data_IF_889873945643
#
_entry.id   IF_889873945643
#
_cell.length_a   1.000
_cell.length_b   1.000
_cell.length_c   1.000
_cell.angle_alpha   90.00
_cell.angle_beta   90.00
_cell.angle_gamma   90.00
#
_symmetry.space_group_name_H-M   'P 1'
#
loop_
_entity.id
_entity.type
_entity.pdbx_description
1 polymer ?
#
# COMPACT_ATOMS: atom_id res chain seq x y z
N UNK A 1 -13.53 6.46 -6.20
CA UNK A 1 -12.56 7.85 -5.66
C UNK A 1 -13.22 8.51 -4.28
N UNK A 2 -14.09 8.44 -3.99
CA UNK A 2 -14.83 8.78 -2.86
C UNK A 2 -13.92 9.18 -1.78
N UNK A 3 -13.53 7.97 -1.50
CA UNK A 3 -12.98 7.26 -0.11
C UNK A 3 -11.47 8.18 -0.46
N UNK A 4 -10.95 8.14 -1.53
CA UNK A 4 -9.34 8.71 -1.63
C UNK A 4 -9.45 10.04 -1.51
N UNK A 5 -10.27 10.65 -2.30
CA UNK A 5 -10.72 12.44 -1.90
C UNK A 5 -10.71 12.56 -0.54
N UNK A 6 -11.72 11.37 0.25
CA UNK A 6 -11.59 12.12 1.69
C UNK A 6 -10.72 11.91 2.73
N UNK A 7 -9.63 10.69 2.20
CA UNK A 7 -8.37 10.76 3.03
C UNK A 7 -7.59 11.63 3.08
N UNK A 8 -7.61 12.37 3.60
CA UNK A 8 -6.71 13.68 4.13
C UNK A 8 -5.13 13.00 4.14
N UNK A 9 -4.58 12.23 3.70
CA UNK A 9 -3.26 12.14 3.81
C UNK A 9 -2.24 12.92 2.86
N UNK A 10 -1.26 13.45 3.68
CA UNK A 10 -0.40 14.69 2.85
C UNK A 10 0.59 13.72 1.75
N UNK A 11 0.04 13.21 0.93
CA UNK A 11 0.47 12.30 0.02
C UNK A 11 0.67 13.20 -1.39
N UNK A 12 0.81 14.46 -1.39
CA UNK A 12 1.64 15.14 -2.44
C UNK A 12 2.98 15.62 -2.36
N UNK A 13 2.98 14.99 -0.65
CA UNK A 13 5.02 15.58 -0.57
C UNK A 13 5.62 14.23 -0.68
N UNK A 14 4.73 12.80 -1.16
CA UNK A 14 5.02 11.58 -1.15
C UNK A 14 6.07 12.00 -2.68
N UNK A 15 7.16 11.18 -3.13
CA UNK A 15 8.27 11.32 -3.64
C UNK A 15 7.64 10.25 -4.70
N UNK A 16 7.27 9.29 -4.95
CA UNK A 16 6.47 8.37 -5.99
C UNK A 16 5.01 7.83 -5.52
N UNK A 17 4.03 7.51 -5.59
CA UNK A 17 2.86 7.02 -5.61
C UNK A 17 2.64 5.70 -6.71
N UNK A 18 2.48 4.20 -5.96
CA UNK A 18 2.14 3.78 -6.63
C UNK A 18 0.79 2.87 -6.15
N UNK A 19 -0.09 2.86 -7.21
CA UNK A 19 -1.08 2.80 -7.16
C UNK A 19 -2.02 1.13 -8.08
N UNK A 20 -2.99 0.54 -7.55
CA UNK A 20 -3.29 -0.86 -8.72
C UNK A 20 -4.11 -0.30 -9.37
N UNK A 21 -4.09 -0.87 -10.51
CA UNK A 21 -5.31 -0.79 -11.76
C UNK A 21 -6.35 -0.49 -11.65
N UNK A 22 -6.90 -1.19 -10.54
CA UNK A 22 -8.25 -0.32 -10.04
C UNK A 22 -8.22 0.99 -9.72
N UNK A 23 -7.83 1.55 -9.21
CA UNK A 23 -7.64 3.13 -8.52
C UNK A 23 -6.91 3.77 -9.89
N UNK A 24 -7.90 3.80 -10.77
CA UNK A 24 -7.28 4.51 -12.24
C UNK A 24 -7.90 6.16 -11.98
N UNK A 25 -7.09 7.10 -12.53
CA UNK A 25 -7.57 8.83 -12.54
C UNK A 25 -6.48 9.20 -11.18
N UNK A 26 -5.97 8.48 -10.23
CA UNK A 26 -4.74 9.37 -9.15
C UNK A 26 -3.40 10.01 -10.17
N UNK A 27 -3.11 9.67 -11.31
CA UNK A 27 -2.40 10.62 -12.26
C UNK A 27 -2.45 12.12 -12.47
N UNK A 28 -4.10 11.96 -12.92
CA UNK A 28 -4.42 13.38 -13.04
C UNK A 28 -4.60 14.33 -11.79
N UNK A 29 -4.38 13.82 -10.57
CA UNK A 29 -4.58 14.92 -8.92
C UNK A 29 -2.60 14.74 -8.72
N UNK A 30 -2.02 13.79 -9.18
CA UNK A 30 -0.68 13.87 -8.85
C UNK A 30 0.10 13.20 -9.53
N UNK A 31 0.93 13.80 -10.14
CA UNK A 31 2.02 13.79 -11.58
C UNK A 31 2.75 12.69 -10.90
N UNK A 32 3.64 12.43 -9.53
CA UNK A 32 3.87 11.07 -8.92
C UNK A 32 3.19 10.04 -9.12
N UNK A 33 2.35 10.06 -9.42
CA UNK A 33 1.40 9.11 -9.03
C UNK A 33 1.47 7.60 -10.53
N UNK A 34 2.06 6.73 -10.68
CA UNK A 34 2.43 5.39 -11.35
C UNK A 34 1.13 4.46 -10.89
N UNK A 35 0.00 4.15 -12.19
CA UNK A 35 -0.65 3.63 -12.37
C UNK A 35 -0.55 2.34 -13.86
N UNK A 36 -0.56 1.11 -13.53
CA UNK A 36 -0.44 0.36 -14.69
C UNK A 36 -1.41 0.54 -15.88
N UNK A 37 -1.22 0.77 -17.14
CA UNK A 37 -2.25 1.37 -17.80
C UNK A 37 -3.01 0.11 -18.24
N UNK A 38 -3.99 0.22 -18.37
CA UNK A 38 -4.99 -1.22 -18.82
C UNK A 38 -5.46 -0.95 -20.33
N UNK A 39 -5.42 -2.24 -21.31
CA UNK A 39 -5.41 -2.62 -22.48
C UNK A 39 -7.36 -2.13 -22.61
N UNK A 40 -7.55 -1.43 -23.81
CA UNK A 40 -8.94 -1.13 -23.93
C UNK A 40 -9.73 -2.11 -25.61
N UNK A 41 -10.71 -2.26 -25.99
CA UNK A 41 -11.29 -2.83 -27.68
C UNK A 41 -10.08 -2.06 -28.56
N UNK A 42 -10.04 -0.34 -28.11
CA UNK A 42 -10.08 0.29 -29.14
C UNK A 42 -8.59 0.60 -28.93
N UNK A 43 -8.08 0.72 -27.91
CA UNK A 43 -6.14 1.00 -27.75
C UNK A 43 -5.76 0.09 -27.03
N UNK A 44 -4.80 -0.88 -28.03
CA UNK A 44 -4.45 -2.05 -27.13
C UNK A 44 -3.31 -1.43 -26.84
N UNK A 45 -2.43 -2.24 -25.90
CA UNK A 45 -1.24 -2.13 -25.07
C UNK A 45 0.16 -1.93 -26.49
N UNK A 46 0.80 -0.91 -26.39
CA UNK A 46 1.78 -1.11 -26.96
C UNK A 46 3.01 -2.02 -26.05
N UNK A 47 4.39 -2.13 -26.79
CA UNK A 47 5.60 -2.70 -26.03
C UNK A 47 5.75 -2.38 -25.08
N UNK A 48 5.95 -0.63 -25.21
CA UNK A 48 6.73 0.33 -24.26
C UNK A 48 6.13 -0.51 -22.97
N UNK A 49 4.20 0.05 -23.33
CA UNK A 49 3.31 -0.27 -22.06
C UNK A 49 3.65 -1.33 -21.33
N UNK A 50 3.53 -2.43 -22.27
CA UNK A 50 4.03 -3.82 -21.71
C UNK A 50 5.07 -3.58 -20.48
N UNK A 51 6.41 -3.45 -20.97
CA UNK A 51 7.42 -3.37 -20.26
C UNK A 51 6.94 -1.94 -19.17
N UNK A 52 6.89 -0.75 -19.27
CA UNK A 52 6.44 -0.03 -18.16
C UNK A 52 5.65 -1.34 -16.96
N UNK A 53 4.53 -1.71 -17.46
CA UNK A 53 3.56 -2.17 -16.87
C UNK A 53 4.34 -3.35 -15.94
N UNK A 54 5.20 -4.30 -16.58
CA UNK A 54 6.25 -5.29 -16.03
C UNK A 54 6.65 -5.06 -14.97
N UNK A 55 7.72 -3.44 -15.41
CA UNK A 55 8.80 -2.77 -14.18
C UNK A 55 7.76 -2.58 -12.84
N UNK A 56 6.76 -1.99 -13.30
CA UNK A 56 5.59 -1.84 -11.99
C UNK A 56 5.38 -2.76 -11.51
N UNK A 57 4.88 -4.09 -12.10
CA UNK A 57 4.27 -4.99 -11.35
C UNK A 57 5.40 -5.85 -10.32
N UNK A 58 7.21 -5.59 -10.87
CA UNK A 58 7.78 -6.14 -10.47
C UNK A 58 7.97 -5.48 -8.79
N UNK A 59 7.66 -4.07 -9.06
CA UNK A 59 7.99 -3.20 -7.40
C UNK A 59 6.61 -3.40 -6.58
N UNK A 60 6.06 -3.93 -6.96
CA UNK A 60 4.43 -4.14 -6.51
C UNK A 60 4.25 -5.68 -6.09
N UNK A 61 5.13 -6.45 -6.35
CA UNK A 61 5.16 -7.93 -5.67
C UNK A 61 5.48 -8.11 -5.00
N UNK A 62 6.89 -7.39 -4.62
CA UNK A 62 7.37 -6.86 -3.08
C UNK A 62 6.82 -6.32 -2.11
N UNK A 63 6.31 -5.32 -2.37
CA UNK A 63 4.75 -4.99 -1.55
C UNK A 63 4.15 -6.04 -1.06
N UNK A 64 3.65 -6.62 -2.00
CA UNK A 64 2.40 -7.93 -2.05
C UNK A 64 3.27 -8.74 -0.83
N UNK A 65 4.16 -9.45 -1.63
CA UNK A 65 4.92 -9.98 -0.19
C UNK A 65 5.33 -9.65 1.38
N UNK A 66 5.25 -8.56 1.61
CA UNK A 66 5.37 -8.06 2.59
C UNK A 66 4.47 -8.16 3.33
N UNK A 67 3.07 -7.45 2.52
CA UNK A 67 1.75 -8.01 2.91
C UNK A 67 0.92 -9.07 3.21
N UNK A 68 1.80 -10.23 2.56
CA UNK A 68 1.41 -11.58 2.47
C UNK A 68 2.05 -12.06 4.22
N UNK A 69 2.92 -11.56 4.47
CA UNK A 69 3.80 -12.25 5.74
C UNK A 69 3.18 -11.28 7.17
N UNK A 70 2.53 -9.88 6.85
CA UNK A 70 1.89 -9.20 7.84
C UNK A 70 0.61 -9.76 7.80
N UNK A 71 0.31 -10.82 6.70
CA UNK A 71 -1.29 -11.42 6.81
C UNK A 71 -1.46 -12.37 7.98
N UNK A 72 -0.19 -13.20 8.00
CA UNK A 72 0.05 -13.85 8.80
C UNK A 72 0.08 -13.58 10.42
N UNK A 73 0.38 -12.92 10.58
CA UNK A 73 -0.09 -13.02 11.71
C UNK A 73 -1.86 -12.24 12.60
N UNK A 74 -2.53 -12.78 11.95
CA UNK A 74 -4.07 -12.13 11.45
C UNK A 74 -4.81 -11.03 11.84
N UNK A 75 -3.95 -10.19 12.22
CA UNK A 75 -4.22 -8.84 12.86
C UNK A 75 -5.04 -8.32 11.94
N UNK A 76 -4.64 -8.01 10.05
CA UNK A 76 -4.95 -7.45 9.87
C UNK A 76 -6.07 -8.25 8.43
N UNK A 77 -5.88 -9.71 8.05
CA UNK A 77 -6.48 -10.73 7.54
C UNK A 77 -8.21 -11.11 8.85
N UNK A 78 -8.04 -10.82 9.46
CA UNK A 78 -9.57 -11.10 10.24
C UNK A 78 -9.53 -9.93 11.48
N UNK A 79 -10.50 -10.21 11.79
CA UNK A 79 -11.32 -9.43 13.16
C UNK A 79 -10.40 -9.47 14.47
N UNK A 80 -9.80 -8.56 14.95
CA UNK A 80 -8.89 -8.30 15.86
C UNK A 80 -9.41 -7.88 17.40
N UNK A 81 -9.97 -9.14 17.89
CA UNK A 81 -10.17 -9.28 19.21
C UNK A 81 -9.84 -8.81 20.45
N UNK A 82 -8.37 -8.18 20.62
CA UNK A 82 -7.14 -7.96 21.12
C UNK A 82 -7.74 -6.14 21.75
N UNK A 83 -6.62 -6.09 22.89
CA UNK A 83 -7.09 -4.50 23.64
C UNK A 83 -6.65 -3.60 22.31
N UNK A 84 -7.22 -2.88 21.67
CA UNK A 84 -7.02 -1.53 20.62
C UNK A 84 -6.12 -0.76 21.13
N UNK A 85 -6.43 -0.11 22.28
CA UNK A 85 -5.09 0.34 23.27
C UNK A 85 -3.90 0.18 22.91
N UNK A 86 -3.12 -0.99 23.00
CA UNK A 86 -2.18 -1.66 22.24
C UNK A 86 -1.46 -1.90 20.95
N UNK A 87 -2.63 -1.92 20.23
CA UNK A 87 -2.36 -2.09 18.61
C UNK A 87 -1.45 -1.91 17.70
N UNK A 88 -1.04 -0.44 18.06
CA UNK A 88 0.11 0.40 17.50
C UNK A 88 1.34 -0.64 17.39
N UNK A 89 1.51 -0.78 19.26
CA UNK A 89 2.69 -1.43 19.75
C UNK A 89 2.93 -2.73 19.24
N UNK A 90 1.62 -3.30 18.74
CA UNK A 90 1.75 -4.89 18.38
C UNK A 90 2.44 -4.75 16.72
N UNK A 91 1.50 -3.98 16.04
CA UNK A 91 2.11 -3.70 14.41
C UNK A 91 3.45 -2.94 14.72
N UNK A 92 3.81 -2.33 15.54
CA UNK A 92 5.40 -2.08 15.34
C UNK A 92 6.87 -3.05 15.41
N UNK A 93 6.06 -3.61 16.87
CA UNK A 93 6.96 -5.08 16.93
C UNK A 93 7.22 -6.29 15.34
N UNK A 94 5.91 -5.91 14.92
CA UNK A 94 5.60 -7.21 13.78
C UNK A 94 6.44 -6.67 12.54
N UNK A 95 6.35 -5.04 12.81
CA UNK A 95 7.31 -4.54 11.48
C UNK A 95 8.79 -4.24 11.40
N UNK A 96 8.73 -4.51 12.89
CA UNK A 96 10.48 -4.82 13.00
C UNK A 96 10.93 -6.07 12.69
N UNK A 97 10.19 -6.99 13.09
CA UNK A 97 10.68 -8.94 12.99
C UNK A 97 10.86 -8.73 11.34
N UNK A 98 9.38 -8.48 10.47
CA UNK A 98 9.71 -8.53 9.07
C UNK A 98 10.72 -7.92 8.28
N UNK A 99 11.52 -6.62 9.16
CA UNK A 99 12.02 -5.27 8.89
C UNK A 99 13.63 -6.54 8.86
N UNK A 100 13.84 -7.25 9.75
CA UNK A 100 15.14 -7.54 9.95
C UNK A 100 15.29 -9.17 9.23
N UNK A 101 14.25 -9.85 9.38
CA UNK A 101 13.95 -11.16 8.32
C UNK A 101 14.32 -10.47 6.61
N UNK A 102 14.06 -9.27 6.35
CA UNK A 102 13.99 -9.20 4.88
C UNK A 102 15.42 -8.47 4.48
N UNK A 103 16.77 -8.12 5.92
CA UNK A 103 17.79 -7.86 6.14
C UNK A 103 18.06 -5.90 5.64
N UNK A 104 16.81 -5.42 6.12
CA UNK A 104 16.59 -4.30 6.08
C UNK A 104 17.40 -3.43 7.31
N UNK A 105 18.21 -3.27 7.65
CA UNK A 105 19.32 -2.80 8.94
C UNK A 105 18.99 -1.20 8.14
N UNK A 106 18.10 -0.39 9.62
CA UNK A 106 18.59 0.59 9.43
C UNK A 106 18.40 1.43 8.05
N UNK A 107 18.13 1.85 7.07
CA UNK A 107 18.22 2.87 6.16
C UNK A 107 16.90 3.74 6.95
N UNK A 108 17.20 5.13 6.97
CA UNK A 108 16.03 6.10 7.82
C UNK A 108 14.74 6.23 6.59
N UNK A 109 13.84 6.08 7.48
CA UNK A 109 12.50 5.70 6.93
C UNK A 109 12.36 4.25 6.71
N UNK A 110 12.21 3.01 8.07
CA UNK A 110 11.72 1.57 7.13
C UNK A 110 10.58 1.55 6.13
N UNK A 111 10.68 0.64 5.04
CA UNK A 111 9.92 0.77 3.81
C UNK A 111 8.59 0.19 4.67
N UNK A 112 8.23 -0.74 5.63
CA UNK A 112 7.17 -0.71 6.05
C UNK A 112 6.26 0.34 6.98
N UNK A 113 7.25 1.37 7.54
CA UNK A 113 6.58 2.23 7.98
C UNK A 113 6.23 3.43 6.84
N UNK A 114 7.03 3.51 5.90
CA UNK A 114 6.83 4.12 4.63
C UNK A 114 5.36 3.60 4.40
N UNK A 115 5.00 2.58 3.72
CA UNK A 115 4.44 2.07 2.87
C UNK A 115 3.47 1.48 3.92
N UNK A 116 3.18 1.41 4.82
CA UNK A 116 2.01 0.80 5.98
C UNK A 116 1.62 2.22 6.69
N UNK A 117 2.18 3.28 6.70
CA UNK A 117 1.44 4.56 7.31
C UNK A 117 0.76 5.51 6.33
N UNK A 118 1.28 5.00 4.91
CA UNK A 118 0.48 5.92 3.88
C UNK A 118 -0.65 5.13 3.53
N UNK A 119 -0.71 3.65 3.51
CA UNK A 119 -1.68 3.01 3.80
C UNK A 119 -2.76 2.91 4.94
N UNK A 120 -2.43 3.03 5.78
CA UNK A 120 -3.81 3.45 6.86
C UNK A 120 -3.65 4.63 7.46
N UNK A 121 -3.05 5.75 6.61
CA UNK A 121 -3.94 7.07 6.48
C UNK A 121 -4.31 7.30 5.31
N UNK A 122 -4.35 7.00 3.99
CA UNK A 122 -5.11 6.61 3.50
C UNK A 122 -6.54 5.69 3.34
N UNK A 123 -6.55 4.59 4.40
CA UNK A 123 -7.57 3.72 4.76
C UNK A 123 -7.49 3.98 6.00
N UNK A 124 -7.53 4.57 7.09
CA UNK A 124 -8.25 4.69 8.82
C UNK A 124 -9.23 4.14 8.88
N UNK A 125 -10.42 4.67 7.88
CA UNK A 125 -11.76 4.51 7.93
C UNK A 125 -11.90 3.00 7.94
N UNK A 126 -11.38 2.58 6.68
CA UNK A 126 -11.86 1.17 6.09
C UNK A 126 -11.18 -0.06 7.41
N UNK A 127 -10.10 -0.25 7.47
CA UNK A 127 -9.90 -1.03 8.81
C UNK A 127 -10.33 -0.88 10.05
N UNK A 128 -10.80 0.20 10.41
CA UNK A 128 -11.73 0.68 11.73
C UNK A 128 -13.41 0.31 11.48
N UNK A 129 -13.60 0.72 10.40
CA UNK A 129 -15.38 0.14 10.26
C UNK A 129 -15.34 -1.16 9.63
N UNK A 130 -14.56 -1.75 9.37
CA UNK A 130 -14.46 -3.20 9.07
C UNK A 130 -14.18 -4.37 10.67
N UNK A 131 -14.23 -3.65 11.78
CA UNK A 131 -13.80 -4.03 13.04
C UNK A 131 -14.88 -3.43 13.65
N UNK A 132 -16.30 -3.10 13.10
CA UNK A 132 -17.21 -2.57 13.69
C UNK A 132 -18.48 -3.28 13.47
N UNK A 133 -18.27 -4.25 12.16
CA UNK A 133 -19.41 -4.75 11.96
C UNK A 133 -18.70 -6.43 12.40
#
# INVERSE_FOLDING_TARGET
>A
MKLFKMSRGNIGQAGKILADSNYQGPMKIYPQAQTPRKSSKLKPLTVEDKACNHALSKERSKVENIFAKVKTFKMISTTYRNHRKRFGLRMNLIAGIINHELGFWFRRKSIIYAQTYEIFLIQPSFYIERQQL
#
